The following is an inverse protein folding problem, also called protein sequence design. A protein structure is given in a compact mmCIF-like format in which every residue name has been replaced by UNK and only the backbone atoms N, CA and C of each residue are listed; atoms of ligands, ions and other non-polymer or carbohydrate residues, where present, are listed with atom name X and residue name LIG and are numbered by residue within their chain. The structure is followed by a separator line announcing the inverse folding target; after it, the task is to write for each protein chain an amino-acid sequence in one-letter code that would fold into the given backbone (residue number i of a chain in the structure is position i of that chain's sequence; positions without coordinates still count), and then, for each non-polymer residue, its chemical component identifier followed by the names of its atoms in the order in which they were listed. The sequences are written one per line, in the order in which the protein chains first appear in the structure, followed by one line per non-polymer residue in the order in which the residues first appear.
data_IF_170255881004
#
_entry.id   IF_170255881004
#
_cell.length_a   1.000
_cell.length_b   1.000
_cell.length_c   1.000
_cell.angle_alpha   90.00
_cell.angle_beta   90.00
_cell.angle_gamma   90.00
#
_symmetry.space_group_name_H-M   'P 1'
#
loop_
_entity.id
_entity.type
_entity.pdbx_description
1 polymer ?
#
# COMPACT_ATOMS: atom_id res chain seq x y z
N UNK A 1 6.70 21.83 -25.36
CA UNK A 1 7.79 22.17 -24.40
C UNK A 1 8.34 20.78 -23.33
N UNK A 2 9.68 20.58 -23.53
CA UNK A 2 9.18 19.14 -22.33
C UNK A 2 10.28 19.46 -21.22
N UNK A 3 9.16 19.43 -20.18
CA UNK A 3 9.56 20.06 -18.59
C UNK A 3 10.85 19.61 -18.34
N UNK A 4 11.61 21.05 -17.45
CA UNK A 4 12.79 20.51 -17.15
C UNK A 4 12.88 20.70 -15.44
N UNK A 5 13.84 20.39 -14.60
CA UNK A 5 13.87 20.59 -13.20
C UNK A 5 13.86 21.96 -12.55
N UNK A 6 14.21 22.85 -13.30
CA UNK A 6 13.75 24.44 -12.81
C UNK A 6 11.93 25.01 -12.90
N UNK A 7 11.47 24.25 -13.85
CA UNK A 7 9.83 24.69 -14.39
C UNK A 7 9.03 24.04 -13.28
N UNK A 8 8.61 25.48 -12.31
CA UNK A 8 7.70 25.17 -10.93
C UNK A 8 6.36 25.43 -11.08
N UNK A 9 5.92 26.04 -12.54
CA UNK A 9 4.83 26.62 -12.78
C UNK A 9 3.81 25.42 -13.97
N UNK A 10 4.88 24.47 -14.46
CA UNK A 10 4.57 23.56 -15.24
C UNK A 10 3.82 22.02 -14.69
N UNK A 11 2.57 22.62 -14.83
CA UNK A 11 1.51 21.35 -14.46
C UNK A 11 0.88 20.95 -15.76
N UNK A 12 1.24 19.41 -15.77
CA UNK A 12 0.73 18.23 -16.78
C UNK A 12 0.49 17.14 -16.67
N UNK A 13 -1.06 17.28 -17.56
CA UNK A 13 -1.34 15.62 -17.11
C UNK A 13 -0.80 14.46 -17.44
N UNK A 14 -0.21 13.75 -16.86
CA UNK A 14 0.25 11.94 -16.91
C UNK A 14 0.18 11.22 -16.43
N UNK A 15 0.15 9.72 -16.71
CA UNK A 15 -0.62 8.53 -16.50
C UNK A 15 0.37 7.37 -16.39
N UNK A 16 -0.28 6.64 -15.71
CA UNK A 16 0.85 5.31 -15.25
C UNK A 16 0.79 4.70 -13.50
N UNK A 17 1.69 3.96 -13.14
CA UNK A 17 1.41 3.63 -11.82
C UNK A 17 2.03 4.35 -10.98
N UNK A 18 3.79 5.03 -11.40
CA UNK A 18 3.97 6.29 -10.50
C UNK A 18 3.02 7.22 -10.25
N UNK A 19 2.50 7.58 -11.03
CA UNK A 19 1.04 8.68 -10.06
C UNK A 19 0.05 8.51 -9.84
N UNK A 20 -0.39 6.56 -9.52
CA UNK A 20 -1.21 5.97 -8.41
C UNK A 20 -0.26 6.13 -7.21
N UNK A 21 0.76 5.63 -7.03
CA UNK A 21 1.23 5.55 -5.95
C UNK A 21 1.24 6.94 -5.20
N UNK A 22 1.80 8.35 -5.54
CA UNK A 22 0.81 9.20 -4.27
C UNK A 22 -0.04 9.39 -3.95
N UNK A 23 -0.84 9.22 -5.35
CA UNK A 23 -2.33 9.08 -4.54
C UNK A 23 -2.79 8.64 -3.18
N UNK A 24 -2.37 6.72 -3.12
CA UNK A 24 -2.81 5.98 -1.87
C UNK A 24 -1.90 6.92 -0.86
N UNK A 25 -0.45 6.96 -1.32
CA UNK A 25 0.19 7.72 0.06
C UNK A 25 -0.38 8.57 0.64
N UNK A 26 -1.19 9.96 -0.22
CA UNK A 26 -1.53 10.97 0.33
C UNK A 26 -2.65 10.62 1.29
N UNK A 27 -3.41 9.58 0.68
CA UNK A 27 -4.93 8.84 1.31
C UNK A 27 -4.19 8.73 2.74
N UNK A 28 -2.87 7.66 2.50
CA UNK A 28 -2.79 6.52 3.73
C UNK A 28 -1.98 7.80 4.93
N UNK A 29 -1.83 8.85 3.72
CA UNK A 29 -0.74 9.96 5.14
C UNK A 29 -2.06 11.01 5.69
N UNK A 30 -3.19 11.38 5.15
CA UNK A 30 -4.03 11.48 5.68
C UNK A 30 -4.91 10.65 6.94
N UNK A 31 -5.00 9.41 6.93
CA UNK A 31 -5.67 8.90 7.54
C UNK A 31 -4.89 8.44 8.89
N UNK A 32 -3.66 8.61 8.63
CA UNK A 32 -2.22 8.69 9.47
C UNK A 32 -2.26 9.51 10.32
N UNK A 33 -2.25 11.10 9.77
CA UNK A 33 -1.99 12.28 10.51
C UNK A 33 -3.66 12.34 11.82
N UNK A 34 -4.57 12.08 11.18
CA UNK A 34 -6.32 12.37 11.52
C UNK A 34 -6.04 11.28 12.67
N UNK A 35 -5.57 10.25 12.90
CA UNK A 35 -5.14 9.50 13.83
C UNK A 35 -4.29 9.62 15.01
N UNK A 36 -3.52 10.13 14.30
CA UNK A 36 -2.29 10.80 14.84
C UNK A 36 -2.74 11.84 16.21
N UNK A 37 -3.66 12.87 15.65
CA UNK A 37 -3.97 14.30 16.27
C UNK A 37 -5.37 14.00 16.67
N UNK A 38 -6.05 12.40 16.74
CA UNK A 38 -7.22 12.01 17.51
C UNK A 38 -6.73 11.19 18.96
N UNK A 39 -5.64 10.40 19.04
CA UNK A 39 -5.17 10.23 19.85
C UNK A 39 -3.44 10.39 20.58
N UNK A 40 -3.46 12.49 20.37
CA UNK A 40 -2.73 12.68 20.98
C UNK A 40 -1.03 11.96 20.43
N UNK A 41 -0.80 11.77 19.52
CA UNK A 41 0.46 11.23 18.63
C UNK A 41 1.39 12.11 18.04
N UNK A 42 2.40 12.84 18.86
CA UNK A 42 3.05 14.05 18.40
C UNK A 42 4.11 13.46 17.78
N UNK A 43 4.44 11.99 17.13
CA UNK A 43 5.89 11.33 17.07
C UNK A 43 5.93 11.17 15.83
N UNK A 44 7.04 11.25 15.01
CA UNK A 44 7.27 10.72 13.44
C UNK A 44 6.93 9.04 13.80
N UNK A 45 6.15 8.57 12.41
CA UNK A 45 6.17 6.98 12.46
C UNK A 45 7.17 6.41 11.98
N UNK A 46 8.57 6.67 11.84
CA UNK A 46 9.77 5.76 11.40
C UNK A 46 10.46 5.75 12.93
N UNK A 47 10.31 6.14 13.98
CA UNK A 47 11.25 5.84 14.87
C UNK A 47 11.00 4.03 15.98
N UNK A 48 12.42 3.96 15.63
CA UNK A 48 12.62 2.89 15.93
C UNK A 48 12.25 2.85 17.81
N UNK A 49 11.79 3.26 18.33
CA UNK A 49 11.11 2.78 20.00
C UNK A 49 9.21 2.95 19.64
N UNK A 50 8.88 3.03 18.29
CA UNK A 50 7.92 2.47 18.60
C UNK A 50 7.50 1.09 18.00
N UNK A 51 8.40 0.23 17.68
CA UNK A 51 8.20 -1.43 17.63
C UNK A 51 7.41 -1.59 16.22
N UNK A 52 7.79 -0.52 15.49
CA UNK A 52 6.89 -0.90 13.91
C UNK A 52 5.78 -0.86 13.75
N UNK A 53 5.01 -0.07 15.41
CA UNK A 53 3.60 1.18 15.62
C UNK A 53 3.60 1.88 14.09
N UNK A 54 2.85 2.73 13.76
CA UNK A 54 1.92 3.78 12.83
C UNK A 54 1.75 4.26 13.66
N UNK A 55 0.78 4.48 14.23
CA UNK A 55 0.32 5.38 15.49
C UNK A 55 0.67 4.51 16.90
N UNK A 56 0.82 5.39 18.06
CA UNK A 56 0.85 4.73 19.26
C UNK A 56 0.16 6.79 20.00
N UNK A 57 -0.41 6.42 20.64
CA UNK A 57 -1.84 7.26 21.17
C UNK A 57 -1.98 7.04 22.50
N UNK A 58 -2.81 7.79 23.08
CA UNK A 58 -3.49 7.39 24.38
C UNK A 58 -4.34 6.27 24.34
N UNK A 59 -3.96 5.31 25.22
CA UNK A 59 -4.34 3.43 24.22
C UNK A 59 -4.93 2.95 23.49
N UNK A 60 -4.03 3.95 22.63
CA UNK A 60 -4.66 3.34 21.34
C UNK A 60 -3.26 2.98 20.51
N UNK A 61 -3.20 2.33 19.49
CA UNK A 61 -1.59 1.60 18.54
C UNK A 61 -2.28 1.36 17.15
N UNK A 62 -1.51 1.77 16.46
CA UNK A 62 -2.28 1.05 14.70
C UNK A 62 -1.16 0.43 14.57
N UNK A 63 -0.58 -0.74 13.80
CA UNK A 63 0.12 -1.20 12.97
C UNK A 63 0.20 -1.19 11.62
N UNK A 64 1.34 -1.34 10.77
CA UNK A 64 1.36 -1.30 9.47
C UNK A 64 0.14 -2.65 8.84
N UNK A 65 0.41 -3.36 9.48
CA UNK A 65 -0.84 -4.75 9.26
C UNK A 65 -2.31 -4.42 8.99
N UNK A 66 -3.14 -3.44 10.52
CA UNK A 66 -3.86 -2.73 10.60
C UNK A 66 -4.58 -1.81 9.18
N UNK A 67 -3.18 -0.73 8.75
CA UNK A 67 -3.75 0.12 7.93
C UNK A 67 -3.45 -0.67 6.65
N UNK A 68 -3.25 -1.68 6.57
CA UNK A 68 -2.90 -2.18 4.93
C UNK A 68 -4.42 -3.09 4.67
N UNK A 69 -4.59 -3.91 6.07
CA UNK A 69 -6.30 -4.32 6.17
C UNK A 69 -7.45 -3.69 5.84
N UNK A 70 -7.30 -2.13 6.77
CA UNK A 70 -8.24 -1.11 6.48
C UNK A 70 -8.60 -0.46 5.29
N UNK A 71 -7.09 -0.74 4.37
CA UNK A 71 -7.41 -0.11 2.96
C UNK A 71 -7.96 -1.45 1.89
N UNK A 72 -7.80 -2.80 2.55
CA UNK A 72 -8.36 -3.27 1.55
C UNK A 72 -9.43 -3.88 1.62
N UNK A 73 -9.91 -3.44 2.49
CA UNK A 73 -11.67 -3.56 3.21
C UNK A 73 -12.24 -2.57 2.59
N UNK A 74 -11.89 -1.57 2.61
CA UNK A 74 -12.37 -0.33 2.28
C UNK A 74 -12.42 -0.30 0.26
N UNK A 75 -11.26 -0.74 -0.40
CA UNK A 75 -11.06 -0.85 -1.62
C UNK A 75 -11.98 -0.90 -2.51
N UNK A 76 -12.73 -0.79 -3.73
CA UNK A 76 -13.66 -1.24 -4.66
C UNK A 76 -13.14 -1.73 -5.98
N UNK A 77 -14.37 -2.28 -6.47
CA UNK A 77 -14.35 -2.89 -7.85
C UNK A 77 -14.98 -2.59 -8.61
N UNK A 78 -14.81 -1.05 -10.05
CA UNK A 78 -15.87 -0.86 -10.63
C UNK A 78 -16.65 -1.45 -11.51
N UNK A 79 -17.78 -1.12 -11.39
CA UNK A 79 -18.92 -1.75 -12.31
C UNK A 79 -18.59 -1.63 -13.90
N UNK A 80 -19.06 -2.00 -14.77
CA UNK A 80 -18.72 -2.19 -16.63
C UNK A 80 -18.78 -0.62 -17.00
N UNK A 81 -19.60 -0.13 -16.31
CA UNK A 81 -20.21 1.33 -17.09
C UNK A 81 -19.46 2.61 -16.18
N UNK A 82 -18.92 2.34 -15.18
CA UNK A 82 -17.40 2.89 -14.91
C UNK A 82 -16.53 3.27 -16.05
N UNK A 83 -16.18 5.15 -16.07
CA UNK A 83 -16.02 5.69 -17.02
C UNK A 83 -14.81 5.95 -16.17
N UNK A 84 -13.12 5.09 -17.12
CA UNK A 84 -11.59 5.13 -16.87
C UNK A 84 -10.83 6.21 -17.22
N UNK A 85 -11.36 7.86 -17.91
CA UNK A 85 -10.49 8.97 -18.54
C UNK A 85 -9.54 8.89 -18.00
N UNK A 86 -8.86 8.48 -16.51
CA UNK A 86 -7.71 8.38 -16.58
C UNK A 86 -6.57 7.21 -16.83
N UNK A 87 -7.24 6.30 -17.67
CA UNK A 87 -6.78 5.52 -18.09
C UNK A 87 -6.38 4.20 -18.09
N UNK A 88 -6.96 3.80 -17.49
CA UNK A 88 -7.76 1.97 -17.16
C UNK A 88 -8.59 1.49 -17.76
N UNK A 89 -8.05 0.92 -19.07
CA UNK A 89 -8.76 -0.01 -19.82
C UNK A 89 -9.52 -1.05 -19.35
N UNK A 90 -11.04 -1.64 -19.95
CA UNK A 90 -12.07 -1.92 -19.01
C UNK A 90 -11.53 -3.11 -18.27
N UNK A 91 -11.60 -3.48 -16.53
CA UNK A 91 -11.66 -4.23 -15.87
C UNK A 91 -12.45 -5.16 -16.17
N UNK A 92 -11.40 -6.60 -16.02
CA UNK A 92 -12.46 -7.32 -16.20
C UNK A 92 -13.25 -7.61 -15.36
N UNK A 93 -14.60 -8.19 -15.54
CA UNK A 93 -15.78 -8.32 -14.82
C UNK A 93 -16.02 -9.97 -13.84
N UNK A 94 -14.97 -11.06 -14.51
CA UNK A 94 -14.71 -12.13 -13.99
C UNK A 94 -13.66 -12.18 -12.71
N UNK A 95 -12.53 -11.28 -12.92
CA UNK A 95 -10.95 -11.31 -12.41
C UNK A 95 -10.31 -10.12 -11.78
N UNK A 96 -11.33 -8.82 -11.61
CA UNK A 96 -11.00 -7.73 -11.67
C UNK A 96 -9.49 -7.33 -10.88
N UNK A 97 -9.32 -8.55 -9.49
CA UNK A 97 -8.13 -8.43 -8.92
C UNK A 97 -6.43 -8.39 -9.15
N UNK A 98 -6.69 -9.70 -10.91
CA UNK A 98 -5.54 -9.58 -11.39
C UNK A 98 -5.08 -8.54 -12.10
N UNK A 99 -5.74 -7.62 -12.22
CA UNK A 99 -5.48 -6.02 -12.65
C UNK A 99 -5.26 -5.00 -11.53
N UNK A 100 -6.23 -5.38 -10.44
CA UNK A 100 -5.94 -3.71 -9.76
C UNK A 100 -5.72 -4.49 -8.11
N UNK A 101 -5.12 -5.76 -7.73
CA UNK A 101 -5.25 -5.78 -6.43
C UNK A 101 -6.48 -6.30 -5.99
N UNK A 102 -6.33 -5.45 -4.44
CA UNK A 102 -7.80 -5.11 -3.73
C UNK A 102 -8.48 -4.43 -4.34
N UNK A 103 -8.31 -3.94 -5.19
CA UNK A 103 -9.44 -2.60 -5.85
C UNK A 103 -8.73 -1.25 -5.95
N UNK A 104 -9.75 -0.34 -6.09
CA UNK A 104 -9.51 1.47 -6.07
C UNK A 104 -9.79 2.01 -4.82
N UNK A 105 -8.79 3.06 -4.52
CA UNK A 105 -9.07 3.69 -3.08
C UNK A 105 -9.43 5.06 -3.96
N UNK A 106 -10.19 5.99 -3.01
CA UNK A 106 -10.21 7.18 -3.49
C UNK A 106 -10.69 8.40 -1.79
N UNK A 107 -10.98 9.33 -2.04
CA UNK A 107 -11.25 10.36 -0.72
C UNK A 107 -12.59 9.99 -0.23
N UNK A 108 -13.34 9.15 -0.98
CA UNK A 108 -14.19 8.99 0.03
C UNK A 108 -13.97 7.74 0.76
N UNK A 109 -13.11 6.84 0.85
CA UNK A 109 -12.80 6.02 1.65
C UNK A 109 -12.15 6.15 2.65
N UNK A 110 -11.38 7.59 3.11
CA UNK A 110 -10.98 8.02 4.22
C UNK A 110 -11.62 8.11 5.31
N UNK A 111 -12.11 8.37 5.70
CA UNK A 111 -13.42 8.69 6.90
C UNK A 111 -13.68 7.70 7.01
N UNK A 112 -14.67 6.45 6.45
CA UNK A 112 -14.59 4.80 6.45
C UNK A 112 -13.34 3.79 7.13
N UNK A 113 -11.84 4.59 6.50
CA UNK A 113 -10.80 4.05 6.96
C UNK A 113 -10.57 4.21 8.23
N UNK A 114 -11.12 5.59 8.55
CA UNK A 114 -10.26 6.45 10.07
C UNK A 114 -11.49 5.51 11.04
N UNK A 115 -12.59 5.72 10.52
CA UNK A 115 -13.59 4.72 11.44
C UNK A 115 -13.78 3.22 11.63
N UNK A 116 -13.15 2.93 10.78
CA UNK A 116 -12.76 1.39 11.06
C UNK A 116 -11.32 1.17 12.59
N UNK A 117 -10.35 1.95 12.00
CA UNK A 117 -9.00 1.94 12.19
C UNK A 117 -9.19 2.51 14.24
N UNK A 118 -10.06 3.36 14.06
CA UNK A 118 -10.71 4.27 15.31
C UNK A 118 -11.77 3.07 16.15
N UNK A 119 -12.11 2.08 15.93
CA UNK A 119 -12.89 0.97 16.24
C UNK A 119 -14.49 1.60 16.54
N UNK A 120 -14.85 2.57 16.04
CA UNK A 120 -16.20 3.42 15.96
C UNK A 120 -16.93 2.82 14.91
N UNK A 121 -16.41 2.11 13.65
CA UNK A 121 -17.23 1.17 12.93
C UNK A 121 -16.36 -0.16 12.41
N UNK A 122 -17.16 -0.94 12.05
CA UNK A 122 -16.42 -1.79 11.51
C UNK A 122 -16.73 -2.32 10.10
N UNK A 123 -15.34 -2.69 8.84
CA UNK A 123 -15.73 -2.80 7.71
C UNK A 123 -16.52 -4.39 7.40
N UNK A 124 -17.52 -4.31 6.74
CA UNK A 124 -17.63 -5.64 6.36
C UNK A 124 -16.58 -5.93 5.91
N UNK A 125 -16.45 -7.68 5.84
CA UNK A 125 -15.73 -8.89 5.08
C UNK A 125 -16.15 -8.51 3.70
N UNK A 126 -14.78 -9.00 2.78
CA UNK A 126 -14.60 -8.64 1.47
C UNK A 126 -15.51 -9.97 0.60
N UNK A 127 -16.48 -9.56 -0.54
CA UNK A 127 -16.75 -10.56 -0.94
C UNK A 127 -15.89 -12.15 -1.34
N UNK A 128 -16.09 -13.22 -0.81
CA UNK A 128 -15.00 -14.55 -0.58
C UNK A 128 -14.43 -14.88 -2.06
N UNK A 129 -14.77 -14.48 -3.11
CA UNK A 129 -14.00 -14.92 -4.68
C UNK A 129 -12.69 -13.68 -4.73
N UNK A 130 -12.94 -12.39 -3.98
CA UNK A 130 -12.00 -11.28 -3.80
C UNK A 130 -10.87 -11.64 -3.05
N UNK A 131 -11.28 -12.30 -1.89
CA UNK A 131 -10.31 -13.16 -0.42
C UNK A 131 -9.55 -14.02 -1.45
N UNK A 132 -10.55 -14.91 -2.06
CA UNK A 132 -9.84 -16.09 -2.56
C UNK A 132 -8.81 -15.74 -3.76
N UNK A 133 -8.90 -15.14 -4.49
CA UNK A 133 -7.98 -14.30 -5.40
C UNK A 133 -6.87 -13.83 -5.05
N UNK A 134 -7.14 -12.75 -3.57
CA UNK A 134 -5.89 -12.30 -3.37
C UNK A 134 -5.15 -13.33 -2.23
N UNK A 135 -6.20 -13.78 -1.93
CA UNK A 135 -4.72 -15.11 -1.01
C UNK A 135 -3.80 -16.04 -2.11
N UNK A 136 -4.67 -16.56 -3.32
CA UNK A 136 -3.80 -17.02 -4.14
C UNK A 136 -2.71 -16.42 -5.07
N UNK A 137 -3.16 -14.73 -5.26
CA UNK A 137 -2.04 -14.12 -5.73
C UNK A 137 -0.70 -14.21 -4.21
N UNK A 138 -0.99 -13.95 -3.26
CA UNK A 138 -0.19 -13.87 -1.76
C UNK A 138 0.75 -14.89 -2.10
N UNK A 139 -0.28 -16.43 -1.57
CA UNK A 139 0.80 -17.50 -1.98
C UNK A 139 1.49 -17.65 -3.42
N UNK A 140 1.57 -17.37 -4.28
CA UNK A 140 2.52 -17.39 -5.41
C UNK A 140 3.24 -16.50 -5.27
N UNK A 141 3.03 -15.22 -4.85
CA UNK A 141 4.54 -14.01 -4.74
C UNK A 141 5.38 -15.28 -3.26
N UNK A 142 4.74 -15.22 -2.64
CA UNK A 142 5.65 -16.50 -1.31
C UNK A 142 6.52 -17.17 -1.83
N UNK A 143 5.66 -18.32 -2.69
CA UNK A 143 6.22 -19.54 -3.09
C UNK A 143 7.49 -19.25 -4.00
N UNK A 144 7.28 -17.74 -5.17
CA UNK A 144 8.08 -17.43 -5.69
C UNK A 144 9.23 -16.89 -4.98
N UNK A 145 9.48 -15.73 -4.22
CA UNK A 145 9.75 -15.27 -3.66
C UNK A 145 10.25 -15.82 -1.71
N UNK A 146 9.76 -16.64 -1.74
CA UNK A 146 10.61 -17.52 -0.31
C UNK A 146 11.35 -18.58 -0.93
N UNK A 147 11.26 -18.98 -2.60
CA UNK A 147 12.29 -19.64 -2.74
C UNK A 147 13.49 -18.59 -3.06
N UNK A 148 13.66 -17.80 -2.84
CA UNK A 148 14.86 -16.27 -3.39
C UNK A 148 15.49 -16.55 -1.78
N UNK A 149 16.86 -16.15 -1.71
CA UNK A 149 17.74 -16.52 -2.77
C UNK A 149 17.27 -17.92 -3.17
N UNK A 150 17.23 -17.92 -4.75
CA UNK A 150 17.37 -19.74 -4.48
C UNK A 150 18.68 -20.36 -4.39
N UNK A 151 18.13 -21.70 -3.84
CA UNK A 151 19.45 -22.42 -2.58
C UNK A 151 20.76 -22.28 -3.35
N UNK A 152 21.25 -22.07 -2.04
CA UNK A 152 23.01 -22.12 -2.73
C UNK A 152 23.11 -22.42 -3.68
N UNK A 153 23.87 -21.99 -4.58
CA UNK A 153 24.77 -22.40 -6.04
C UNK A 153 26.13 -23.48 -4.59
N UNK A 154 25.61 -24.54 -4.84
CA UNK A 154 27.31 -25.17 -4.57
C UNK A 154 28.12 -24.79 -5.14
N UNK A 155 28.65 -23.39 -5.02
CA UNK A 155 30.21 -23.24 -5.83
C UNK A 155 31.35 -23.53 -4.85
N UNK A 156 31.92 -24.90 -4.97
CA UNK A 156 33.38 -25.26 -4.41
C UNK A 156 34.01 -23.89 -5.28
N UNK A 157 34.68 -22.86 -5.26
CA UNK A 157 35.51 -21.95 -5.53
C UNK A 157 35.19 -21.02 -4.12
N UNK A 158 36.40 -20.94 -3.59
CA UNK A 158 36.93 -20.27 -2.68
C UNK A 158 37.52 -18.68 -3.25
N UNK A 159 36.46 -17.78 -3.16
CA UNK A 159 36.26 -16.53 -2.95
C UNK A 159 36.36 -15.91 -1.65
N UNK A 160 38.02 -15.15 -1.84
CA UNK A 160 38.41 -14.58 -0.90
C UNK A 160 37.41 -13.66 -0.12
N UNK A 161 36.69 -13.69 1.19
CA UNK A 161 35.98 -12.68 1.55
C UNK A 161 37.14 -11.17 1.90
N UNK A 162 37.11 -10.17 0.96
CA UNK A 162 37.65 -8.90 1.30
C UNK A 162 35.96 -8.17 2.24
N UNK A 163 35.82 -8.13 3.15
CA UNK A 163 34.69 -7.16 3.53
C UNK A 163 34.76 -5.61 3.50
N UNK A 164 34.26 -5.69 2.57
CA UNK A 164 33.63 -3.56 2.47
C UNK A 164 32.94 -3.54 3.35
N UNK A 165 33.41 -2.46 4.38
CA UNK A 165 32.69 -1.73 5.04
C UNK A 165 31.92 -0.63 4.29
N UNK A 166 30.40 -0.78 4.18
CA UNK A 166 30.08 1.07 3.89
C UNK A 166 29.39 1.34 5.01
N UNK A 167 30.25 2.36 6.12
CA UNK A 167 29.59 3.55 6.95
C UNK A 167 30.50 4.22 6.85
N UNK A 168 30.75 5.50 6.12
CA UNK A 168 30.72 6.62 6.63
C UNK A 168 29.59 7.15 5.97
#
# INVERSE_FOLDING_TARGET
YLPNHDDIDGYHETSGTSFATPRTAGIISYVLESLRHEFSDNRSGASQERGGMMVVGDNFTVSNAQIREAINLSAWYPDFGWDPTSGTMPISPILPCTQTGWGFVNLSNIEPIIAHLNQSQIFDDRPSDVEACMSANQEMRESYWGAYPSASFSSNIIFSKEYVTWRD
#
